data_IF_570535286248
#
_entry.id   IF_570535286248
#
_cell.length_a   1.000
_cell.length_b   1.000
_cell.length_c   1.000
_cell.angle_alpha   90.00
_cell.angle_beta   90.00
_cell.angle_gamma   90.00
#
_symmetry.space_group_name_H-M   'P 1'
#
loop_
_entity.id
_entity.type
_entity.pdbx_description
1 polymer ?
#
# COMPACT_ATOMS: atom_id res chain seq x y z
N UNK A 1 -15.01 -4.28 -33.00
CA UNK A 1 -14.77 -3.19 -31.47
C UNK A 1 -13.73 -2.14 -31.83
N UNK A 2 -14.07 -1.07 -31.60
CA UNK A 2 -13.03 -0.18 -31.20
C UNK A 2 -12.39 -0.15 -30.14
N UNK A 3 -10.69 -0.03 -30.15
CA UNK A 3 -10.53 -0.38 -29.11
C UNK A 3 -10.08 0.81 -28.05
N UNK A 4 -10.57 0.17 -26.41
CA UNK A 4 -10.50 1.52 -25.37
C UNK A 4 -9.08 2.09 -24.80
N UNK A 5 -9.15 3.62 -25.33
CA UNK A 5 -7.85 4.01 -25.46
C UNK A 5 -7.07 4.98 -24.10
N UNK A 6 -8.40 5.02 -22.97
CA UNK A 6 -8.40 5.58 -21.36
C UNK A 6 -7.93 4.60 -20.68
N UNK A 7 -7.51 3.11 -20.85
CA UNK A 7 -6.69 2.66 -19.72
C UNK A 7 -5.62 2.97 -19.53
N UNK A 8 -5.77 2.74 -18.11
CA UNK A 8 -4.31 3.44 -17.22
C UNK A 8 -3.58 2.19 -16.66
N UNK A 9 -2.27 1.92 -16.72
CA UNK A 9 -2.28 0.81 -15.62
C UNK A 9 -1.97 1.35 -14.02
N UNK A 10 -1.60 2.92 -13.56
CA UNK A 10 -1.81 3.16 -12.35
C UNK A 10 -2.61 4.51 -13.10
N UNK A 11 -4.28 4.33 -12.65
CA UNK A 11 -5.51 5.28 -12.60
C UNK A 11 -5.12 6.40 -11.47
N UNK A 12 -5.14 6.06 -10.55
CA UNK A 12 -4.90 6.67 -9.23
C UNK A 12 -3.24 7.79 -8.66
N UNK A 13 -2.35 7.15 -10.34
CA UNK A 13 -1.09 7.38 -9.85
C UNK A 13 -0.28 7.18 -8.22
N UNK A 14 -0.23 6.20 -8.23
CA UNK A 14 -0.18 5.67 -6.48
C UNK A 14 1.63 5.56 -6.80
N UNK A 15 2.38 5.52 -7.73
CA UNK A 15 3.52 5.42 -8.06
C UNK A 15 3.83 6.46 -8.13
N UNK A 16 3.48 7.27 -8.18
CA UNK A 16 4.12 8.81 -8.82
C UNK A 16 4.20 9.32 -7.59
N UNK A 17 3.41 8.93 -6.68
CA UNK A 17 3.01 9.74 -4.86
C UNK A 17 3.67 9.05 -4.44
N UNK A 18 4.80 7.68 -4.45
CA UNK A 18 4.86 6.89 -3.35
C UNK A 18 6.79 7.29 -3.06
N UNK A 19 7.18 8.25 -1.96
CA UNK A 19 8.37 8.16 -1.76
C UNK A 19 9.21 6.94 -1.16
N UNK A 20 8.43 6.23 -0.61
CA UNK A 20 9.28 5.20 -0.75
C UNK A 20 8.41 3.83 -1.29
N UNK A 21 8.55 2.91 -1.70
CA UNK A 21 8.27 1.58 -2.38
C UNK A 21 7.07 1.34 -1.17
N UNK A 22 5.55 1.14 -1.72
CA UNK A 22 4.80 0.76 -1.05
C UNK A 22 3.76 1.61 -0.04
N UNK A 23 4.39 2.99 -0.06
CA UNK A 23 4.06 4.21 0.45
C UNK A 23 3.59 5.33 -0.14
N UNK A 24 2.29 5.12 -0.38
CA UNK A 24 1.40 6.46 -0.53
C UNK A 24 1.61 7.67 -0.51
N UNK A 25 1.66 8.85 -0.64
CA UNK A 25 1.93 10.45 0.62
C UNK A 25 1.47 11.25 -0.69
N UNK A 26 -0.10 11.08 -1.15
CA UNK A 26 -0.75 12.13 -2.35
C UNK A 26 -1.34 13.49 -1.40
N UNK A 27 -2.04 13.14 0.08
CA UNK A 27 -2.43 14.44 1.06
C UNK A 27 -1.94 14.85 1.66
N UNK A 28 -1.92 16.05 2.66
CA UNK A 28 -0.48 16.84 3.24
C UNK A 28 -0.64 15.97 4.84
N UNK A 29 -1.51 15.14 5.42
CA UNK A 29 -2.12 15.13 6.42
C UNK A 29 -1.64 13.44 6.88
N UNK A 30 -2.01 12.25 5.58
CA UNK A 30 -2.51 11.13 5.31
C UNK A 30 -1.32 10.32 4.30
N UNK A 31 -1.08 8.76 5.03
CA UNK A 31 -0.41 8.34 4.06
C UNK A 31 -1.51 6.78 4.06
N UNK A 32 -0.93 6.01 2.63
CA UNK A 32 -1.80 4.84 2.43
C UNK A 32 -0.54 3.71 2.26
N UNK A 33 -0.53 3.22 3.03
CA UNK A 33 0.74 2.07 3.57
C UNK A 33 0.30 0.70 2.71
N UNK A 34 0.88 0.53 1.86
CA UNK A 34 0.71 -1.26 1.58
C UNK A 34 1.61 -2.02 2.15
N UNK A 35 0.67 -3.10 2.54
CA UNK A 35 1.51 -4.09 3.53
C UNK A 35 1.35 -5.53 3.33
N UNK A 36 0.54 -5.74 1.88
CA UNK A 36 0.71 -7.20 1.12
C UNK A 36 -0.03 -6.53 -0.38
N UNK A 37 0.24 -7.32 -1.88
CA UNK A 37 -0.79 -7.53 -2.76
C UNK A 37 -1.46 -8.80 -2.84
N UNK A 38 -1.79 -9.49 -1.48
CA UNK A 38 -2.78 -10.52 -1.55
C UNK A 38 -4.48 -10.00 -0.83
N UNK A 39 -5.23 -10.93 -1.55
CA UNK A 39 -6.34 -10.45 -1.10
C UNK A 39 -7.24 -12.10 -0.65
N UNK A 40 -8.28 -12.33 0.30
CA UNK A 40 -9.19 -13.15 0.25
C UNK A 40 -9.82 -13.92 -0.79
N UNK A 41 -10.08 -12.70 -1.48
CA UNK A 41 -10.82 -12.42 -2.88
C UNK A 41 -10.45 -11.65 -3.82
N UNK A 42 -10.43 -11.77 -5.01
CA UNK A 42 -10.02 -10.70 -5.82
C UNK A 42 -11.14 -10.11 -6.71
N UNK A 43 -11.66 -8.37 -6.30
CA UNK A 43 -12.44 -8.15 -7.14
C UNK A 43 -11.88 -7.93 -8.81
N UNK A 44 -13.08 -8.16 -9.59
CA UNK A 44 -12.75 -7.83 -10.76
C UNK A 44 -13.02 -6.33 -11.41
N UNK A 45 -12.93 -5.85 -10.87
CA UNK A 45 -12.43 -4.11 -10.79
C UNK A 45 -11.83 -3.91 -9.51
N UNK A 46 -10.79 -4.50 -9.16
CA UNK A 46 -10.02 -3.80 -8.20
C UNK A 46 -9.13 -2.44 -8.99
N UNK A 47 -8.66 -1.78 -8.30
CA UNK A 47 -7.77 -0.52 -8.87
C UNK A 47 -6.89 -0.46 -8.65
N UNK A 48 -6.08 -1.66 -7.90
CA UNK A 48 -4.82 -2.32 -7.79
C UNK A 48 -4.71 -3.31 -8.91
N UNK A 49 -5.37 -3.80 -9.96
CA UNK A 49 -5.09 -5.07 -10.20
C UNK A 49 -3.86 -5.14 -10.93
N UNK A 50 -2.97 -4.11 -11.34
CA UNK A 50 -1.60 -4.16 -11.60
C UNK A 50 -0.52 -4.60 -10.67
N UNK A 51 -0.83 -4.70 -9.45
CA UNK A 51 -0.01 -5.17 -8.56
C UNK A 51 -0.62 -6.31 -7.26
N UNK A 52 -1.71 -6.09 -7.44
CA UNK A 52 -2.58 -7.54 -6.34
C UNK A 52 -2.77 -8.16 -7.01
N UNK A 53 -2.29 -9.50 -6.33
CA UNK A 53 -2.78 -11.30 -7.03
C UNK A 53 -1.20 -11.67 -7.32
N UNK A 54 -0.75 -10.47 -7.57
CA UNK A 54 1.46 -11.45 -7.65
C UNK A 54 1.90 -11.48 -6.82
N UNK A 55 1.84 -13.30 -6.44
CA UNK A 55 2.75 -13.83 -5.10
C UNK A 55 3.92 -13.53 -5.16
N UNK A 56 4.67 -13.25 -6.10
CA UNK A 56 6.26 -12.27 -6.11
C UNK A 56 6.74 -10.80 -5.38
N UNK A 57 5.48 -10.24 -6.14
CA UNK A 57 5.13 -8.83 -5.33
C UNK A 57 4.94 -8.42 -4.30
N UNK A 58 5.55 -9.13 -2.94
CA UNK A 58 5.17 -9.11 -1.72
C UNK A 58 6.43 -7.64 -1.14
N UNK A 59 5.65 -7.02 0.20
CA UNK A 59 6.19 -6.25 0.94
C UNK A 59 7.43 -6.76 1.81
N UNK A 60 8.34 -6.76 1.65
CA UNK A 60 10.02 -7.14 2.75
C UNK A 60 9.91 -6.08 4.19
N UNK A 61 9.94 -7.14 5.41
CA UNK A 61 10.28 -6.01 6.60
C UNK A 61 11.30 -5.14 6.20
N UNK A 62 12.10 -5.01 4.74
CA UNK A 62 12.70 -3.65 5.19
C UNK A 62 11.71 -2.65 3.77
N UNK A 63 10.95 -3.27 3.27
CA UNK A 63 10.10 -2.11 2.59
C UNK A 63 9.03 -1.33 3.87
N UNK A 64 8.69 -2.43 4.73
CA UNK A 64 8.14 -2.06 6.04
C UNK A 64 8.95 -1.12 6.91
N UNK A 65 10.11 -1.37 7.13
CA UNK A 65 11.25 -0.36 7.74
C UNK A 65 11.15 0.84 7.08
N UNK A 66 11.25 1.27 6.12
CA UNK A 66 11.48 2.26 4.81
C UNK A 66 10.23 2.98 5.33
N UNK A 67 9.22 2.13 5.11
CA UNK A 67 8.04 2.93 5.17
C UNK A 67 7.55 3.74 6.58
N UNK A 68 7.43 3.02 7.92
CA UNK A 68 7.92 3.14 9.02
C UNK A 68 8.52 4.61 9.23
N UNK A 69 10.23 4.34 8.78
CA UNK A 69 11.08 5.45 8.81
C UNK A 69 10.70 6.75 8.00
N UNK A 70 9.91 6.59 7.17
CA UNK A 70 9.37 8.07 6.59
C UNK A 70 8.33 8.50 7.44
N UNK A 71 7.18 7.81 7.93
CA UNK A 71 6.47 7.99 8.44
C UNK A 71 7.00 8.68 9.79
N UNK A 72 7.91 8.36 10.62
CA UNK A 72 8.76 8.93 11.27
C UNK A 72 8.98 10.05 11.36
N UNK A 73 9.63 10.47 10.34
CA UNK A 73 10.13 11.51 9.71
C UNK A 73 9.56 12.84 9.77
N UNK A 74 8.17 12.54 9.10
CA UNK A 74 7.13 13.16 8.40
C UNK A 74 6.16 13.44 9.07
N UNK A 75 6.26 14.41 10.48
CA UNK A 75 5.29 14.93 11.86
C UNK A 75 4.36 15.56 11.18
N UNK A 76 3.50 15.53 10.21
CA UNK A 76 2.50 16.04 9.53
C UNK A 76 1.77 14.71 8.79
N UNK A 77 1.75 13.69 9.13
CA UNK A 77 1.32 12.54 8.72
C UNK A 77 0.40 12.42 10.18
N UNK A 78 -0.83 12.22 10.12
CA UNK A 78 -1.38 11.98 11.43
C UNK A 78 -2.46 11.06 11.10
N UNK A 79 -2.57 10.40 10.20
CA UNK A 79 -3.63 9.39 9.59
C UNK A 79 -2.69 8.22 8.86
N UNK A 80 -2.42 6.81 9.00
CA UNK A 80 -1.89 5.88 8.58
C UNK A 80 -3.37 4.90 7.83
N UNK A 81 -3.56 4.44 6.53
CA UNK A 81 -4.22 3.41 5.84
C UNK A 81 -3.36 2.20 5.70
N UNK A 82 -3.34 1.27 6.78
CA UNK A 82 -2.89 0.17 6.17
C UNK A 82 -3.69 -0.59 5.14
N UNK A 83 -2.73 -0.96 4.20
CA UNK A 83 -4.09 -1.65 2.66
C UNK A 83 -2.59 -2.44 1.82
N UNK A 84 -3.13 -2.37 0.54
CA UNK A 84 -2.54 -3.12 -0.35
C UNK A 84 -3.66 -4.17 -0.89
N UNK A 85 -3.70 -5.61 -1.02
CA UNK A 85 -4.77 -6.12 -1.27
C UNK A 85 -5.35 -5.81 0.08
N UNK A 86 -5.74 -6.98 0.99
CA UNK A 86 -6.54 -7.43 2.13
C UNK A 86 -5.46 -7.37 3.19
N UNK A 87 -5.63 -6.25 3.88
CA UNK A 87 -4.30 -5.98 5.25
C UNK A 87 -4.85 -7.35 6.44
N UNK A 88 -6.11 -7.70 6.07
CA UNK A 88 -5.96 -8.88 7.28
C UNK A 88 -5.60 -10.23 7.04
N UNK A 89 -5.31 -10.34 5.49
CA UNK A 89 -4.58 -11.71 4.97
C UNK A 89 -3.26 -11.90 5.66
N UNK A 90 -2.38 -10.71 6.30
CA UNK A 90 -1.67 -11.03 6.36
C UNK A 90 -1.23 -11.83 8.06
N UNK A 91 0.21 -12.78 7.96
CA UNK A 91 0.09 -13.16 9.54
C UNK A 91 -0.04 -11.99 10.95
N UNK A 92 -1.24 -12.82 12.06
CA UNK A 92 -1.52 -11.65 13.01
C UNK A 92 -0.07 -10.95 13.97
N UNK A 93 1.09 -11.75 13.67
CA UNK A 93 2.39 -11.01 14.31
C UNK A 93 3.04 -10.12 13.17
N UNK A 94 2.92 -9.55 12.50
CA UNK A 94 3.16 -8.91 11.53
C UNK A 94 1.93 -7.67 11.87
N UNK A 95 0.84 -7.68 11.44
CA UNK A 95 -0.30 -6.86 11.68
C UNK A 95 0.09 -6.12 13.15
N UNK A 96 0.37 -7.26 14.18
CA UNK A 96 0.36 -6.46 15.55
C UNK A 96 2.47 -5.60 15.41
N UNK A 97 2.91 -5.73 14.77
CA UNK A 97 4.15 -5.62 14.86
C UNK A 97 4.13 -3.91 14.06
N UNK A 98 3.24 -4.13 13.10
CA UNK A 98 2.99 -2.39 12.44
C UNK A 98 2.41 -1.52 12.95
N UNK A 99 1.02 -2.42 13.79
CA UNK A 99 0.04 -1.14 14.08
C UNK A 99 0.98 -0.71 15.93
N UNK A 100 1.88 -1.56 16.65
CA UNK A 100 2.45 -1.28 17.59
C UNK A 100 3.62 0.22 17.51
N UNK A 101 4.35 -0.40 15.99
CA UNK A 101 5.48 0.66 15.61
C UNK A 101 5.01 2.26 14.89
N UNK A 102 3.58 1.99 14.50
CA UNK A 102 2.88 3.08 14.68
C UNK A 102 2.22 3.98 15.43
N UNK A 103 2.20 3.58 16.52
CA UNK A 103 1.77 4.35 17.60
C UNK A 103 2.52 4.39 18.58
N UNK A 104 3.86 4.48 18.40
CA UNK A 104 5.04 4.48 18.83
C UNK A 104 5.49 6.24 18.91
#
# INVERSE_FOLDING_TARGET
LAPFTAEMADSLSEDAHSPVPGLVHRYPDRVLMLVTTQCASYCRYCTRSRIVGDASATFSRAAHDAQIDYIARTPQVRDVLLSGGDPLTIPQKVLEDLLRRLRA
#
